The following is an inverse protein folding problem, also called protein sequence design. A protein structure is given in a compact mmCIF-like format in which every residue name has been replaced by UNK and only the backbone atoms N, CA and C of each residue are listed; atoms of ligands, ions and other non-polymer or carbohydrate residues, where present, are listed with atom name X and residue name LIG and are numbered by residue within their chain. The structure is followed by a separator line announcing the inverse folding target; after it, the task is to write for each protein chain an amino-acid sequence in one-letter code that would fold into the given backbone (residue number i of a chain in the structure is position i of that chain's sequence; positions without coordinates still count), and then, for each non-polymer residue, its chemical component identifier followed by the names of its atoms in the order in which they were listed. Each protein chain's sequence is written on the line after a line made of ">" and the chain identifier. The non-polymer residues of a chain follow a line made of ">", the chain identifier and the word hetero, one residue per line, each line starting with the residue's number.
data_IF_743129431462
#
_entry.id   IF_743129431462
#
_cell.length_a   1.000
_cell.length_b   1.000
_cell.length_c   1.000
_cell.angle_alpha   90.00
_cell.angle_beta   90.00
_cell.angle_gamma   90.00
#
_symmetry.space_group_name_H-M   'P 1'
#
loop_
_entity.id
_entity.type
_entity.pdbx_description
1 polymer ?
#
# COMPACT_ATOMS: atom_id res chain seq x y z
N UNK A 1 -36.31 23.21 -56.73
CA UNK A 1 -34.94 23.65 -56.88
C UNK A 1 -34.42 23.58 -55.54
N UNK A 2 -33.36 22.38 -55.33
CA UNK A 2 -33.28 22.58 -53.90
C UNK A 2 -31.58 23.35 -54.46
N UNK A 3 -32.12 23.98 -52.95
CA UNK A 3 -30.63 25.03 -53.04
C UNK A 3 -29.44 24.93 -52.02
N UNK A 4 -28.64 23.59 -52.53
CA UNK A 4 -27.72 23.35 -51.41
C UNK A 4 -26.73 25.00 -51.16
N UNK A 5 -26.86 25.28 -49.73
CA UNK A 5 -26.12 25.97 -49.36
C UNK A 5 -24.73 25.54 -49.47
N UNK A 6 -23.91 26.09 -50.12
CA UNK A 6 -22.46 26.15 -50.30
C UNK A 6 -21.56 26.46 -48.95
N UNK A 7 -21.50 25.80 -48.34
CA UNK A 7 -20.49 26.08 -47.01
C UNK A 7 -19.19 26.67 -47.14
N UNK A 8 -19.09 28.04 -46.58
CA UNK A 8 -17.74 29.51 -46.92
C UNK A 8 -16.59 28.37 -46.24
N UNK A 9 -15.58 27.84 -46.72
CA UNK A 9 -14.49 27.46 -46.19
C UNK A 9 -13.19 28.50 -45.64
N UNK A 10 -13.66 29.56 -46.11
CA UNK A 10 -12.83 30.73 -46.11
C UNK A 10 -12.90 31.78 -44.69
N UNK A 11 -14.28 31.66 -44.41
CA UNK A 11 -15.31 32.06 -43.06
C UNK A 11 -15.18 31.63 -42.30
N UNK A 12 -14.66 30.08 -42.11
CA UNK A 12 -14.76 29.40 -41.26
C UNK A 12 -14.30 29.37 -40.12
N UNK A 13 -15.08 29.24 -38.93
CA UNK A 13 -14.65 29.32 -37.55
C UNK A 13 -15.07 28.40 -36.39
N UNK A 14 -14.42 27.80 -35.46
CA UNK A 14 -14.55 27.31 -34.70
C UNK A 14 -16.07 27.58 -33.81
N UNK A 15 -17.14 27.61 -33.30
CA UNK A 15 -17.94 28.62 -32.52
C UNK A 15 -18.29 28.18 -31.47
N UNK A 16 -18.40 27.11 -30.77
CA UNK A 16 -18.20 26.40 -29.83
C UNK A 16 -16.95 25.17 -29.61
N UNK A 17 -16.50 24.86 -28.29
CA UNK A 17 -16.89 23.61 -28.31
C UNK A 17 -17.02 23.17 -26.92
N UNK A 18 -17.87 21.93 -26.50
CA UNK A 18 -18.53 21.53 -25.55
C UNK A 18 -18.15 20.06 -25.32
N UNK A 19 -17.62 20.02 -23.67
CA UNK A 19 -18.03 18.28 -23.67
C UNK A 19 -19.50 17.57 -23.48
N UNK A 20 -19.07 16.60 -24.06
CA UNK A 20 -20.13 15.63 -24.16
C UNK A 20 -20.31 14.80 -23.16
N UNK A 21 -20.25 15.31 -21.61
CA UNK A 21 -20.58 14.79 -20.61
C UNK A 21 -21.39 15.63 -19.41
N UNK A 22 -21.78 14.92 -18.45
CA UNK A 22 -22.83 15.27 -17.43
C UNK A 22 -21.70 16.07 -16.27
N UNK A 23 -20.39 14.92 -16.34
CA UNK A 23 -19.32 15.28 -15.13
C UNK A 23 -18.31 15.71 -15.84
N UNK A 24 -17.53 16.63 -14.69
CA UNK A 24 -15.94 16.87 -14.86
C UNK A 24 -14.73 15.68 -14.21
N UNK A 25 -14.94 14.89 -13.69
CA UNK A 25 -14.33 14.20 -12.72
C UNK A 25 -14.32 12.96 -13.58
N UNK A 26 -12.91 12.28 -13.65
CA UNK A 26 -13.14 11.28 -13.89
C UNK A 26 -11.47 10.33 -13.26
N UNK A 27 -11.61 9.39 -13.20
CA UNK A 27 -10.42 8.08 -12.66
C UNK A 27 -8.97 8.31 -14.17
N UNK A 28 -7.69 8.94 -13.29
CA UNK A 28 -6.41 8.71 -13.86
C UNK A 28 -6.38 7.42 -13.60
N UNK A 29 -6.69 6.60 -14.69
CA UNK A 29 -6.82 5.21 -14.72
C UNK A 29 -6.27 4.39 -16.19
N UNK A 30 -5.78 4.94 -16.84
CA UNK A 30 -4.96 5.10 -18.53
C UNK A 30 -6.70 4.76 -19.14
N UNK A 31 -7.94 4.49 -18.68
CA UNK A 31 -8.85 3.96 -19.61
C UNK A 31 -10.18 4.80 -19.95
N UNK A 32 -10.26 5.82 -18.59
CA UNK A 32 -11.33 6.89 -18.40
C UNK A 32 -10.77 7.90 -19.39
N UNK A 33 -12.08 8.43 -20.23
CA UNK A 33 -11.59 9.56 -21.02
C UNK A 33 -12.85 10.35 -21.27
N UNK A 34 -12.74 11.59 -21.93
CA UNK A 34 -14.01 12.94 -22.10
C UNK A 34 -13.70 12.78 -23.01
N UNK A 35 -15.16 12.96 -23.99
CA UNK A 35 -15.00 13.35 -25.16
C UNK A 35 -15.75 14.67 -25.57
N UNK A 36 -15.28 15.95 -26.04
CA UNK A 36 -15.76 16.73 -26.93
C UNK A 36 -15.94 16.92 -28.40
N UNK A 37 -16.98 17.98 -28.47
CA UNK A 37 -17.24 18.71 -29.91
C UNK A 37 -16.97 19.86 -30.22
N UNK A 38 -16.81 19.88 -31.58
CA UNK A 38 -16.61 21.01 -31.91
C UNK A 38 -17.74 21.49 -32.90
N UNK A 39 -18.27 22.39 -32.83
CA UNK A 39 -19.00 23.02 -33.81
C UNK A 39 -18.58 24.43 -34.73
N UNK A 40 -18.65 24.04 -36.19
CA UNK A 40 -17.74 24.66 -37.04
C UNK A 40 -18.60 25.42 -38.08
N UNK A 41 -19.26 27.01 -37.93
CA UNK A 41 -19.81 27.58 -39.24
C UNK A 41 -19.00 28.69 -39.49
N UNK A 42 -19.56 28.88 -40.89
CA UNK A 42 -18.66 29.75 -41.52
C UNK A 42 -19.68 31.75 -41.10
N UNK A 43 -19.07 32.67 -41.33
CA UNK A 43 -19.87 34.03 -40.69
C UNK A 43 -20.99 34.10 -41.31
N UNK A 44 -21.86 33.24 -42.33
CA UNK A 44 -23.26 33.54 -42.16
C UNK A 44 -24.41 32.45 -41.02
N UNK A 45 -23.26 31.67 -40.41
CA UNK A 45 -24.23 30.86 -39.17
C UNK A 45 -24.23 29.10 -40.13
N UNK A 46 -23.85 29.20 -41.84
CA UNK A 46 -24.20 27.97 -41.84
C UNK A 46 -23.20 26.82 -41.75
N UNK A 47 -23.52 25.47 -41.23
CA UNK A 47 -22.68 24.48 -40.73
C UNK A 47 -21.06 24.34 -42.14
N UNK A 48 -20.33 23.61 -41.61
CA UNK A 48 -19.03 23.09 -42.42
C UNK A 48 -18.47 22.30 -42.15
N UNK A 49 -19.18 21.24 -43.17
CA UNK A 49 -18.45 19.94 -43.32
C UNK A 49 -17.13 19.56 -43.44
N UNK A 50 -16.45 18.94 -43.43
CA UNK A 50 -15.15 18.45 -43.72
C UNK A 50 -13.49 19.18 -43.22
N UNK A 51 -14.31 20.03 -42.50
CA UNK A 51 -13.23 20.92 -42.07
C UNK A 51 -12.28 20.42 -41.07
N UNK A 52 -10.91 20.56 -41.09
CA UNK A 52 -10.21 19.81 -40.12
C UNK A 52 -9.93 20.19 -38.71
N UNK A 53 -10.13 20.20 -37.65
CA UNK A 53 -9.86 21.13 -36.43
C UNK A 53 -9.06 20.04 -35.61
N UNK A 54 -7.70 20.61 -35.51
CA UNK A 54 -6.39 20.56 -34.52
C UNK A 54 -6.76 20.53 -33.35
N UNK A 55 -6.58 19.33 -32.37
CA UNK A 55 -7.20 19.68 -30.62
C UNK A 55 -5.59 19.51 -29.93
N UNK A 56 -5.66 20.26 -28.71
CA UNK A 56 -4.41 20.61 -27.97
C UNK A 56 -5.19 20.69 -26.77
N UNK A 57 -4.27 20.51 -25.48
CA UNK A 57 -4.61 20.77 -24.19
C UNK A 57 -3.47 20.97 -23.15
N UNK A 58 -3.59 21.90 -21.98
CA UNK A 58 -2.45 22.10 -21.59
C UNK A 58 -1.62 21.79 -20.04
N UNK A 59 -1.85 20.32 -20.41
CA UNK A 59 -1.32 19.26 -19.27
C UNK A 59 -0.04 18.62 -20.13
N UNK A 60 0.50 18.71 -21.38
CA UNK A 60 0.95 17.35 -21.95
C UNK A 60 0.87 16.23 -21.61
N UNK A 61 1.67 15.60 -21.80
CA UNK A 61 1.92 13.95 -21.70
C UNK A 61 0.80 13.44 -20.87
N UNK A 62 0.80 13.93 -19.49
CA UNK A 62 -0.41 13.53 -18.53
C UNK A 62 -1.42 13.09 -18.92
N UNK A 63 -2.33 13.57 -20.01
CA UNK A 63 -3.04 13.27 -20.35
C UNK A 63 -2.76 12.90 -22.35
N UNK A 64 -3.84 12.00 -23.06
CA UNK A 64 -3.84 11.89 -24.24
C UNK A 64 -4.72 11.77 -25.28
N UNK A 65 -4.71 12.58 -26.53
CA UNK A 65 -5.73 12.62 -27.29
C UNK A 65 -5.81 11.20 -28.14
N UNK A 66 -6.78 10.51 -28.69
CA UNK A 66 -6.51 8.94 -29.25
C UNK A 66 -5.92 9.87 -30.86
N UNK A 67 -7.33 10.65 -31.45
CA UNK A 67 -6.18 11.16 -32.27
C UNK A 67 -6.34 12.89 -31.78
N UNK A 68 -5.26 13.80 -32.59
CA UNK A 68 -4.63 14.91 -32.25
C UNK A 68 -5.61 15.81 -33.40
N UNK A 69 -6.53 15.12 -34.50
CA UNK A 69 -7.29 16.47 -35.19
C UNK A 69 -8.20 15.09 -35.74
N UNK A 70 -9.32 15.94 -35.84
CA UNK A 70 -10.59 15.21 -36.71
C UNK A 70 -11.29 16.24 -37.61
N UNK A 71 -11.99 15.56 -38.50
CA UNK A 71 -12.69 16.20 -40.02
C UNK A 71 -14.23 16.40 -39.15
N UNK A 72 -14.36 17.71 -39.32
CA UNK A 72 -15.98 17.61 -38.96
C UNK A 72 -17.48 17.09 -39.76
N UNK A 73 -18.04 16.52 -39.97
CA UNK A 73 -19.33 15.67 -39.98
C UNK A 73 -20.32 17.12 -41.13
N UNK A 74 -21.31 16.68 -41.85
CA UNK A 74 -22.32 16.79 -42.20
C UNK A 74 -22.78 17.66 -41.56
N UNK A 75 -22.83 18.01 -40.41
CA UNK A 75 -23.54 18.64 -39.42
C UNK A 75 -22.72 19.82 -38.94
N UNK A 76 -21.74 19.98 -39.28
CA UNK A 76 -20.02 21.12 -38.94
C UNK A 76 -19.78 20.17 -37.40
N UNK A 77 -19.78 18.99 -37.26
CA UNK A 77 -19.10 18.96 -35.81
C UNK A 77 -17.66 18.01 -35.96
N UNK A 78 -17.45 18.40 -35.35
CA UNK A 78 -16.06 17.43 -35.16
C UNK A 78 -15.50 16.77 -33.74
N UNK A 79 -15.26 16.01 -33.40
CA UNK A 79 -15.03 15.35 -32.12
C UNK A 79 -13.75 14.81 -31.64
N UNK A 80 -13.25 14.94 -30.37
CA UNK A 80 -12.23 14.54 -29.43
C UNK A 80 -12.26 13.46 -28.50
N UNK A 81 -11.78 12.33 -28.31
CA UNK A 81 -11.61 11.83 -27.21
C UNK A 81 -9.78 12.14 -26.53
N UNK A 82 -10.24 12.91 -25.42
CA UNK A 82 -8.83 12.93 -24.24
C UNK A 82 -8.99 11.51 -23.26
N UNK A 83 -7.90 10.74 -23.44
CA UNK A 83 -8.02 9.78 -22.68
C UNK A 83 -7.48 10.43 -21.74
N UNK A 84 -7.51 9.49 -20.65
CA UNK A 84 -6.48 9.62 -18.98
C UNK A 84 -5.23 8.65 -19.25
N UNK A 85 -4.29 9.39 -18.17
CA UNK A 85 -3.06 8.12 -18.04
C UNK A 85 -3.63 7.70 -16.73
N UNK A 86 -2.02 7.00 -16.12
CA UNK A 86 -2.00 6.91 -14.81
C UNK A 86 -1.73 7.36 -13.64
N UNK A 87 -1.52 9.05 -14.37
CA UNK A 87 -1.12 10.40 -13.44
C UNK A 87 -2.08 11.13 -13.03
N UNK A 88 -2.02 12.07 -12.20
CA UNK A 88 -3.52 12.94 -11.62
C UNK A 88 -3.33 14.08 -12.92
N UNK A 89 -4.09 14.46 -13.43
CA UNK A 89 -4.41 15.55 -14.30
C UNK A 89 -5.65 16.71 -14.10
N UNK A 90 -5.21 17.92 -13.32
CA UNK A 90 -6.07 18.88 -12.64
C UNK A 90 -6.67 19.85 -13.49
N UNK A 91 -8.00 20.31 -14.05
CA UNK A 91 -8.25 21.65 -14.52
C UNK A 91 -7.67 21.58 -15.74
N UNK A 92 -7.60 20.31 -16.52
CA UNK A 92 -7.21 20.30 -17.99
C UNK A 92 -8.08 20.84 -18.64
N UNK A 93 -7.53 22.21 -19.59
CA UNK A 93 -8.39 22.52 -20.62
C UNK A 93 -7.68 22.44 -21.92
N UNK A 94 -9.22 21.61 -22.48
CA UNK A 94 -9.29 21.38 -23.74
C UNK A 94 -9.49 22.26 -24.98
N UNK A 95 -8.87 22.61 -25.89
CA UNK A 95 -8.87 23.98 -27.09
C UNK A 95 -8.66 22.54 -28.40
N UNK A 96 -8.92 23.66 -29.33
CA UNK A 96 -9.22 23.24 -31.01
C UNK A 96 -8.97 24.48 -31.99
N UNK A 97 -8.27 24.45 -33.02
CA UNK A 97 -7.92 25.18 -33.87
C UNK A 97 -8.30 24.77 -35.19
N UNK A 98 -8.51 25.39 -35.86
CA UNK A 98 -8.58 24.90 -37.49
C UNK A 98 -6.93 25.59 -37.84
N UNK A 99 -6.70 25.25 -39.13
CA UNK A 99 -5.23 25.10 -39.71
C UNK A 99 -4.43 26.77 -39.02
N UNK A 100 -5.82 28.03 -39.58
CA UNK A 100 -4.93 29.65 -39.73
C UNK A 100 -5.99 30.04 -38.08
N UNK A 101 -6.85 29.58 -37.84
CA UNK A 101 -7.83 30.04 -37.12
C UNK A 101 -7.37 30.08 -35.70
N UNK A 102 -8.07 30.91 -34.76
CA UNK A 102 -7.32 31.53 -33.27
C UNK A 102 -8.02 29.92 -32.32
N UNK A 103 -7.55 29.38 -31.64
CA UNK A 103 -7.49 28.79 -30.49
C UNK A 103 -8.84 29.16 -30.03
N UNK A 104 -9.95 27.96 -29.66
CA UNK A 104 -11.06 28.63 -28.81
C UNK A 104 -10.90 27.09 -27.99
N UNK A 105 -11.46 27.60 -26.51
CA UNK A 105 -11.09 26.52 -25.54
C UNK A 105 -12.50 25.94 -25.19
N UNK A 106 -12.45 24.60 -25.08
CA UNK A 106 -13.83 23.76 -24.56
C UNK A 106 -14.76 24.96 -23.29
N UNK A 107 -15.69 24.68 -23.32
CA UNK A 107 -16.86 25.10 -22.30
C UNK A 107 -16.48 25.08 -20.62
N UNK A 108 -16.11 23.85 -20.92
CA UNK A 108 -15.50 23.17 -19.44
C UNK A 108 -14.13 22.62 -19.48
N UNK A 109 -13.27 22.83 -18.20
CA UNK A 109 -12.17 22.27 -17.80
C UNK A 109 -12.86 20.96 -17.15
N UNK A 110 -11.88 19.74 -17.32
CA UNK A 110 -12.44 18.30 -16.40
C UNK A 110 -10.91 17.99 -16.18
N UNK A 111 -10.92 16.95 -15.02
CA UNK A 111 -10.56 16.28 -14.08
C UNK A 111 -10.01 14.87 -14.35
N UNK A 112 -8.77 14.74 -14.42
CA UNK A 112 -8.56 13.09 -13.81
C UNK A 112 -7.41 12.94 -12.66
N UNK A 113 -8.62 12.77 -11.75
CA UNK A 113 -8.15 12.30 -10.42
C UNK A 113 -7.90 11.11 -10.27
N UNK A 114 -6.02 10.82 -9.15
CA UNK A 114 -5.94 9.44 -8.74
C UNK A 114 -7.17 8.72 -8.34
N UNK A 115 -8.01 7.17 -8.23
CA UNK A 115 -8.41 6.68 -7.51
C UNK A 115 -7.65 6.92 -5.77
N UNK A 116 -8.48 6.99 -4.98
CA UNK A 116 -8.21 6.84 -3.33
C UNK A 116 -9.12 5.64 -2.98
N UNK A 117 -7.97 5.40 -1.99
CA UNK A 117 -8.22 4.14 -0.94
C UNK A 117 -8.70 4.83 0.57
N UNK A 118 -9.29 4.49 1.49
CA UNK A 118 -9.52 4.80 2.58
C UNK A 118 -8.50 3.50 3.71
N UNK A 119 -7.60 4.26 4.19
CA UNK A 119 -7.11 3.05 4.99
C UNK A 119 -7.13 3.73 6.43
N UNK A 120 -7.77 2.70 7.22
CA UNK A 120 -7.98 3.13 8.65
C UNK A 120 -7.76 2.09 9.83
N UNK A 121 -7.53 2.37 10.60
CA UNK A 121 -7.07 1.19 12.05
C UNK A 121 -6.75 1.71 13.55
N UNK A 122 -5.98 0.80 14.21
CA UNK A 122 -5.24 1.44 15.25
C UNK A 122 -3.80 1.05 15.69
N UNK A 123 -3.28 1.99 16.17
CA UNK A 123 -1.96 2.41 16.92
C UNK A 123 -1.47 0.97 18.37
N UNK A 124 -0.91 0.12 18.37
CA UNK A 124 -1.46 -0.54 19.89
C UNK A 124 0.52 -0.59 20.29
N UNK A 125 0.58 -1.06 21.23
CA UNK A 125 1.68 -1.75 21.82
C UNK A 125 2.04 -3.24 21.40
N UNK A 126 3.31 -3.29 21.27
CA UNK A 126 3.53 -4.85 21.22
C UNK A 126 3.71 -5.87 22.42
N UNK A 127 3.86 -4.92 23.29
CA UNK A 127 4.38 -5.62 24.58
C UNK A 127 2.85 -5.63 25.40
N UNK A 128 2.13 -5.13 25.44
CA UNK A 128 0.87 -4.93 26.20
C UNK A 128 -0.26 -4.89 25.79
N UNK A 129 -0.63 -4.90 24.12
CA UNK A 129 -1.40 -4.83 23.64
C UNK A 129 -2.26 -3.31 24.03
N UNK A 130 -1.65 -2.54 24.51
CA UNK A 130 -2.69 -1.56 24.70
C UNK A 130 -2.67 -0.16 23.47
N UNK A 131 -3.54 0.62 24.03
CA UNK A 131 -3.16 1.74 22.63
C UNK A 131 -1.91 2.83 22.85
N UNK A 132 -1.70 2.95 21.51
CA UNK A 132 -0.50 4.28 21.86
C UNK A 132 -0.93 5.18 20.82
N UNK A 133 -1.22 5.95 21.69
CA UNK A 133 -1.73 7.48 21.19
C UNK A 133 -0.97 8.39 20.72
N UNK A 134 -0.94 9.16 19.54
CA UNK A 134 -0.54 10.34 19.05
C UNK A 134 1.19 9.74 18.33
N UNK A 135 0.91 8.89 18.19
CA UNK A 135 1.26 8.13 16.95
C UNK A 135 1.19 8.61 15.63
N UNK A 136 2.99 9.05 14.90
CA UNK A 136 2.75 9.72 13.79
C UNK A 136 3.09 8.67 12.56
N UNK A 137 2.31 8.70 11.89
CA UNK A 137 2.12 7.57 10.48
C UNK A 137 2.57 8.34 9.29
N UNK A 138 3.36 8.57 8.75
CA UNK A 138 3.93 9.16 7.30
C UNK A 138 3.73 8.17 6.58
N UNK A 139 3.31 8.47 5.23
CA UNK A 139 3.50 7.97 3.75
C UNK A 139 4.80 8.16 2.52
N UNK A 140 5.46 7.82 2.32
CA UNK A 140 6.38 8.33 1.62
C UNK A 140 6.48 7.59 0.08
N UNK A 141 6.84 8.30 -0.86
CA UNK A 141 6.75 7.82 -1.74
C UNK A 141 7.79 7.01 -2.99
N UNK A 142 9.31 7.68 -1.96
CA UNK A 142 10.63 7.07 -1.71
C UNK A 142 11.12 6.58 -0.50
N UNK A 143 11.70 5.38 -0.22
CA UNK A 143 12.04 4.79 1.00
C UNK A 143 13.38 6.08 1.32
N UNK A 144 13.98 6.56 0.04
CA UNK A 144 15.08 8.00 0.44
C UNK A 144 14.20 9.30 0.57
N UNK A 145 13.00 9.21 0.79
CA UNK A 145 12.40 10.77 0.78
C UNK A 145 12.02 11.52 2.79
N UNK A 146 12.83 12.26 3.03
CA UNK A 146 12.69 13.12 4.26
C UNK A 146 12.02 13.31 4.89
N UNK A 147 10.42 13.62 3.94
CA UNK A 147 9.28 14.18 4.14
C UNK A 147 8.05 13.03 3.65
N UNK A 148 7.23 13.03 4.45
CA UNK A 148 6.13 12.31 3.83
C UNK A 148 5.38 12.84 3.10
N UNK A 149 4.57 12.02 2.05
CA UNK A 149 3.65 12.75 0.69
C UNK A 149 1.98 12.82 1.63
N UNK A 150 2.17 12.29 2.33
CA UNK A 150 0.67 12.00 3.20
C UNK A 150 0.92 11.57 4.24
N UNK A 151 0.49 12.32 5.75
CA UNK A 151 0.29 11.48 6.75
C UNK A 151 -0.58 12.04 7.69
N UNK A 152 -1.23 11.03 8.71
CA UNK A 152 -1.94 11.62 10.00
C UNK A 152 -1.31 10.84 11.23
N UNK A 153 -2.03 11.43 12.32
CA UNK A 153 -1.65 11.37 13.81
C UNK A 153 -2.71 10.07 14.41
N UNK A 154 -2.14 9.34 15.37
CA UNK A 154 -3.63 8.39 15.99
C UNK A 154 -3.83 9.15 16.89
N UNK A 155 -5.70 8.87 17.26
CA UNK A 155 -5.95 9.84 18.34
C UNK A 155 -6.01 9.31 19.69
N UNK A 156 -6.29 9.86 20.41
CA UNK A 156 -6.10 9.65 22.09
C UNK A 156 -6.66 7.91 22.35
N UNK A 157 -7.69 7.60 20.99
CA UNK A 157 -7.73 6.07 21.33
C UNK A 157 -7.11 5.02 20.31
N UNK A 158 -6.09 5.56 19.86
CA UNK A 158 -5.02 4.81 19.05
C UNK A 158 -5.35 4.85 17.46
N UNK A 159 -6.93 5.71 17.17
CA UNK A 159 -7.46 5.22 15.92
C UNK A 159 -7.14 6.25 15.01
N UNK A 160 -6.73 5.70 13.41
CA UNK A 160 -6.18 6.82 12.25
C UNK A 160 -7.23 6.28 10.92
N UNK A 161 -7.52 7.35 10.62
CA UNK A 161 -7.98 7.15 9.19
C UNK A 161 -7.07 8.12 7.96
N UNK A 162 -7.32 7.80 6.95
CA UNK A 162 -6.38 8.89 5.95
C UNK A 162 -6.99 8.35 4.60
N UNK A 163 -7.15 9.60 3.56
CA UNK A 163 -7.41 8.60 2.16
C UNK A 163 -6.25 9.00 1.14
N UNK A 164 -5.63 7.93 0.85
CA UNK A 164 -4.53 8.10 -0.14
C UNK A 164 -4.63 7.58 -1.43
N UNK A 165 -3.73 7.80 -2.02
CA UNK A 165 -4.27 7.95 -3.95
C UNK A 165 -3.51 6.28 -3.83
N UNK A 166 -3.74 6.23 -4.75
CA UNK A 166 -3.03 4.72 -5.54
C UNK A 166 -1.82 4.80 -6.02
N UNK A 167 -1.03 4.38 -5.36
CA UNK A 167 0.43 4.16 -5.67
C UNK A 167 1.26 2.77 -4.39
N UNK A 168 2.49 2.73 -4.29
CA UNK A 168 3.20 2.34 -3.58
C UNK A 168 3.56 2.75 -2.71
N UNK A 169 3.34 2.75 -1.10
CA UNK A 169 3.95 3.70 -0.69
C UNK A 169 5.02 2.92 0.75
N UNK A 170 6.61 3.83 1.35
CA UNK A 170 6.80 3.22 2.41
C UNK A 170 6.60 3.79 3.78
N UNK A 171 5.76 3.07 4.74
CA UNK A 171 4.84 3.68 5.57
C UNK A 171 6.20 3.55 7.02
N UNK A 172 6.62 4.88 7.66
CA UNK A 172 6.86 4.98 8.75
C UNK A 172 6.13 5.33 9.60
N UNK A 173 6.04 4.40 10.94
CA UNK A 173 5.04 5.17 12.22
C UNK A 173 6.16 5.26 13.30
N UNK A 174 5.91 6.55 14.10
CA UNK A 174 6.66 7.06 14.96
C UNK A 174 5.88 7.52 16.18
N UNK A 175 6.95 7.01 17.59
CA UNK A 175 6.01 7.63 18.67
C UNK A 175 6.65 7.97 19.65
N UNK A 176 6.83 8.35 20.91
CA UNK A 176 7.76 8.73 21.75
C UNK A 176 8.03 7.18 22.48
N UNK A 177 9.02 6.74 22.83
CA UNK A 177 9.32 5.63 23.80
C UNK A 177 8.84 4.54 22.60
N UNK A 178 9.09 4.19 21.58
CA UNK A 178 8.86 3.58 20.74
C UNK A 178 10.03 3.14 19.61
N UNK A 179 10.49 2.30 19.14
CA UNK A 179 11.51 2.39 18.30
C UNK A 179 10.40 2.20 16.61
N UNK A 180 11.21 3.35 15.31
CA UNK A 180 9.90 3.37 14.50
C UNK A 180 9.60 2.28 13.56
N UNK A 181 8.64 1.87 13.43
CA UNK A 181 8.32 0.96 12.68
C UNK A 181 8.36 1.30 11.09
N UNK A 182 8.80 0.57 10.21
CA UNK A 182 9.00 0.71 8.64
C UNK A 182 8.28 -0.63 8.38
N UNK A 183 7.40 -0.10 7.17
CA UNK A 183 6.77 -1.44 6.14
C UNK A 183 6.69 -0.62 5.12
N UNK A 184 5.96 -1.42 4.04
CA UNK A 184 5.51 -1.35 2.87
C UNK A 184 3.74 -1.02 3.23
N UNK A 185 3.44 -0.22 1.50
CA UNK A 185 1.82 -0.72 1.48
C UNK A 185 1.59 -0.37 0.28
N UNK A 186 0.68 -1.19 -0.25
CA UNK A 186 0.39 -1.16 -1.42
C UNK A 186 -0.88 -0.93 -1.90
N UNK A 187 -1.07 0.31 -2.43
CA UNK A 187 -2.68 1.03 -2.78
C UNK A 187 -3.04 0.74 -3.88
N UNK A 188 -3.59 -0.23 -4.29
CA UNK A 188 -4.57 -0.61 -5.50
C UNK A 188 -5.66 -0.40 -5.88
N UNK A 189 -6.40 -1.58 -5.46
CA UNK A 189 -8.31 -1.52 -6.52
C UNK A 189 -8.93 -1.40 -4.87
N UNK A 190 -8.35 -1.57 -4.00
CA UNK A 190 -8.78 -1.69 -2.50
C UNK A 190 -9.68 0.08 -2.44
N UNK A 191 -10.83 0.47 -2.05
CA UNK A 191 -11.30 1.78 -1.56
C UNK A 191 -11.68 1.81 -0.19
N UNK A 192 -11.15 0.44 0.35
CA UNK A 192 -11.11 0.71 1.84
C UNK A 192 -10.22 -0.28 2.45
N UNK A 193 -9.35 0.11 3.54
CA UNK A 193 -8.35 -0.88 4.11
C UNK A 193 -8.17 -0.77 5.60
N UNK A 194 -8.58 -1.87 6.29
CA UNK A 194 -8.40 -1.74 7.73
C UNK A 194 -6.65 -2.04 7.74
N UNK A 195 -6.00 -1.55 8.52
CA UNK A 195 -4.55 -2.11 8.66
C UNK A 195 -4.40 -1.40 9.99
N UNK A 196 -3.59 -2.39 10.86
CA UNK A 196 -3.00 -2.22 12.25
C UNK A 196 -1.63 -1.93 12.52
N UNK A 197 -1.39 -1.12 13.36
CA UNK A 197 0.11 -0.68 13.42
C UNK A 197 0.54 -1.10 14.79
N UNK A 198 1.38 -2.32 15.12
CA UNK A 198 1.80 -2.69 16.18
C UNK A 198 3.58 -2.27 16.79
N UNK A 199 3.78 -1.08 17.62
CA UNK A 199 4.73 -0.82 17.62
C UNK A 199 5.35 -1.27 18.82
N UNK A 200 6.90 -1.64 18.74
CA UNK A 200 7.54 -1.96 19.74
C UNK A 200 8.25 -0.86 20.72
N UNK A 201 8.06 -0.77 21.98
CA UNK A 201 8.64 -0.03 22.78
C UNK A 201 10.34 -0.48 22.64
N UNK A 202 10.98 0.83 22.69
CA UNK A 202 12.56 0.55 23.00
C UNK A 202 12.53 -0.77 24.06
N UNK A 203 13.43 -1.14 23.33
CA UNK A 203 14.56 -2.32 24.02
C UNK A 203 14.69 -1.84 25.66
N UNK A 204 15.56 -1.17 26.16
CA UNK A 204 15.55 -0.85 27.55
C UNK A 204 16.66 -1.46 28.05
N UNK A 205 16.96 -1.60 27.36
CA UNK A 205 18.53 -2.90 28.04
C UNK A 205 17.95 -4.52 27.81
N UNK A 206 16.98 -4.90 27.18
CA UNK A 206 16.45 -6.03 26.75
C UNK A 206 17.48 -6.06 25.54
N UNK A 207 17.73 -7.53 24.98
CA UNK A 207 18.65 -8.67 24.27
C UNK A 207 17.73 -8.54 23.04
N UNK A 208 16.51 -8.53 23.19
CA UNK A 208 15.84 -9.19 21.49
C UNK A 208 14.13 -8.97 22.13
N UNK A 209 13.24 -8.41 20.68
CA UNK A 209 11.83 -8.65 21.14
C UNK A 209 11.56 -8.97 19.36
N UNK A 210 10.81 -10.07 19.68
CA UNK A 210 9.52 -10.58 18.24
C UNK A 210 8.40 -10.37 18.59
N UNK A 211 8.14 -9.56 17.51
CA UNK A 211 6.43 -9.43 17.26
C UNK A 211 5.91 -9.65 16.22
N UNK A 212 5.18 -10.87 16.12
CA UNK A 212 3.95 -11.72 15.23
C UNK A 212 3.22 -10.92 15.23
N UNK A 213 2.56 -10.18 13.50
CA UNK A 213 1.49 -9.79 13.23
C UNK A 213 0.83 -10.31 11.83
N UNK A 214 -0.50 -10.49 11.68
CA UNK A 214 -1.26 -11.46 11.11
C UNK A 214 -2.61 -10.75 10.75
N UNK A 215 -3.32 -11.04 9.41
CA UNK A 215 -4.60 -10.61 9.31
C UNK A 215 -5.46 -11.14 9.62
N UNK A 216 -7.01 -10.37 9.48
CA UNK A 216 -8.13 -10.99 10.70
C UNK A 216 -8.47 -12.34 10.16
N UNK A 217 -8.32 -13.22 9.37
CA UNK A 217 -8.08 -14.56 9.57
C UNK A 217 -6.57 -15.25 9.16
N UNK A 218 -6.06 -16.53 9.79
CA UNK A 218 -6.66 -17.31 10.67
C UNK A 218 -6.68 -16.29 11.94
N UNK A 219 -7.59 -16.51 13.03
CA UNK A 219 -7.38 -15.63 14.11
C UNK A 219 -6.26 -15.68 14.88
N UNK A 220 -5.94 -16.88 14.97
CA UNK A 220 -4.79 -17.44 15.87
C UNK A 220 -3.84 -18.37 15.29
N UNK A 221 -2.42 -17.42 15.65
CA UNK A 221 -0.87 -17.96 15.40
C UNK A 221 -0.07 -17.84 16.09
N UNK A 222 0.27 -19.42 16.70
CA UNK A 222 1.19 -19.10 17.80
C UNK A 222 2.49 -18.92 18.20
N UNK A 223 3.42 -18.22 18.25
CA UNK A 223 4.62 -18.03 19.28
C UNK A 223 5.47 -19.24 19.75
N UNK A 224 6.06 -19.36 18.95
CA UNK A 224 7.51 -20.71 19.89
C UNK A 224 8.58 -20.50 19.79
N UNK A 225 9.16 -19.96 20.61
CA UNK A 225 10.56 -19.81 21.16
C UNK A 225 11.12 -20.80 21.33
N UNK A 226 12.28 -21.42 20.65
CA UNK A 226 13.26 -21.95 21.82
C UNK A 226 14.36 -21.67 21.84
N UNK A 227 14.96 -21.88 23.08
CA UNK A 227 15.94 -20.80 23.98
C UNK A 227 16.80 -21.81 25.01
N UNK A 228 18.14 -21.78 24.36
CA UNK A 228 19.52 -22.33 25.17
C UNK A 228 19.02 -22.22 26.86
N UNK A 229 19.08 -23.65 27.62
CA UNK A 229 18.83 -23.19 28.84
C UNK A 229 20.16 -22.68 29.39
N UNK A 230 20.08 -22.12 30.98
CA UNK A 230 20.53 -21.21 31.69
C UNK A 230 21.46 -22.29 32.12
N UNK A 231 22.73 -21.95 32.05
CA UNK A 231 23.53 -23.28 32.68
C UNK A 231 23.65 -24.29 32.17
N UNK A 232 22.90 -24.97 31.11
CA UNK A 232 23.39 -25.92 30.17
C UNK A 232 22.72 -26.25 28.52
N UNK A 233 23.60 -24.91 27.85
CA UNK A 233 23.77 -24.62 26.32
C UNK A 233 23.25 -25.86 25.48
N UNK A 234 23.62 -26.85 25.79
CA UNK A 234 23.08 -28.20 25.04
C UNK A 234 21.60 -28.57 25.33
N UNK A 235 20.98 -27.99 25.83
CA UNK A 235 19.87 -28.11 25.68
C UNK A 235 18.78 -26.91 26.05
N UNK A 236 17.44 -26.82 25.72
CA UNK A 236 16.85 -25.93 24.93
C UNK A 236 15.71 -26.23 25.74
N UNK A 237 14.88 -24.82 26.28
CA UNK A 237 13.48 -24.61 26.44
C UNK A 237 12.67 -23.76 25.57
N UNK A 238 11.42 -24.18 25.91
CA UNK A 238 10.77 -23.34 24.98
C UNK A 238 9.01 -22.54 25.34
N UNK A 239 9.27 -21.36 25.23
CA UNK A 239 8.57 -20.27 25.11
C UNK A 239 7.26 -20.25 24.42
N UNK A 240 6.20 -20.44 24.91
CA UNK A 240 4.76 -20.34 24.05
C UNK A 240 3.44 -19.94 24.44
N UNK A 241 2.23 -19.89 24.11
CA UNK A 241 1.05 -20.22 25.10
C UNK A 241 1.19 -21.01 26.61
N UNK A 242 1.89 -21.84 26.57
CA UNK A 242 1.88 -23.21 27.42
C UNK A 242 2.33 -22.62 28.60
N UNK A 243 3.79 -22.32 28.15
CA UNK A 243 5.01 -21.69 29.01
C UNK A 243 5.83 -20.68 28.69
N UNK A 244 5.06 -19.58 29.51
CA UNK A 244 5.09 -17.93 28.94
C UNK A 244 6.23 -17.33 30.09
N UNK A 245 6.59 -18.13 30.50
CA UNK A 245 8.11 -17.25 30.80
C UNK A 245 8.46 -18.89 32.37
N UNK A 246 8.97 -20.19 31.49
CA UNK A 246 9.40 -21.44 32.15
C UNK A 246 10.55 -21.27 32.84
N UNK A 247 10.98 -21.47 33.90
CA UNK A 247 12.08 -21.46 34.35
C UNK A 247 13.43 -22.14 33.88
N UNK A 248 14.33 -21.30 33.87
CA UNK A 248 15.75 -21.73 32.93
C UNK A 248 15.74 -20.94 31.59
N UNK A 249 14.87 -20.57 31.45
CA UNK A 249 14.73 -19.33 29.98
C UNK A 249 14.90 -17.60 30.47
N UNK A 250 15.41 -17.09 29.51
CA UNK A 250 15.64 -15.53 29.76
C UNK A 250 14.66 -14.83 28.59
N UNK A 251 13.74 -15.15 28.48
CA UNK A 251 12.26 -14.83 27.94
C UNK A 251 11.09 -14.80 28.13
N UNK A 252 9.98 -14.27 27.77
CA UNK A 252 8.94 -14.16 27.90
C UNK A 252 7.63 -14.27 27.14
N UNK A 253 6.63 -14.86 26.89
CA UNK A 253 5.95 -14.15 26.08
C UNK A 253 4.56 -13.38 26.37
N UNK A 254 5.00 -11.88 26.10
CA UNK A 254 4.47 -10.58 26.58
C UNK A 254 2.78 -10.67 26.23
N UNK A 255 2.77 -10.80 25.26
CA UNK A 255 1.31 -10.71 24.92
C UNK A 255 0.77 -12.35 23.72
N UNK A 256 -0.29 -12.49 23.79
CA UNK A 256 -0.86 -13.92 23.67
C UNK A 256 -2.64 -14.03 23.18
N UNK A 257 -2.02 -12.99 21.35
CA UNK A 257 -3.63 -12.45 21.39
C UNK A 257 -4.32 -13.64 20.46
N UNK A 258 -5.00 -14.19 20.23
CA UNK A 258 -6.18 -15.22 19.73
C UNK A 258 -6.88 -14.68 19.04
N UNK A 259 -6.99 -13.33 18.92
CA UNK A 259 -8.35 -12.64 18.10
C UNK A 259 -8.00 -11.45 17.34
N UNK A 260 -8.28 -11.10 16.22
CA UNK A 260 -8.12 -9.75 15.21
C UNK A 260 -6.62 -9.83 14.68
N UNK A 261 -6.15 -9.31 14.48
CA UNK A 261 -4.65 -8.98 13.74
C UNK A 261 -3.33 -9.21 14.61
N UNK A 262 -3.30 -9.73 15.84
CA UNK A 262 -2.18 -9.92 16.94
C UNK A 262 -2.05 -8.59 17.24
N UNK A 263 -0.99 -8.47 18.35
CA UNK A 263 0.32 -9.18 17.94
C UNK A 263 0.42 -10.42 19.20
N UNK A 264 1.10 -11.14 18.77
CA UNK A 264 1.63 -12.33 19.37
C UNK A 264 3.47 -11.64 19.72
N UNK A 265 4.20 -11.21 21.13
CA UNK A 265 5.12 -10.44 21.63
C UNK A 265 6.30 -11.24 22.13
N UNK A 266 7.22 -12.11 21.93
CA UNK A 266 8.29 -12.69 22.95
C UNK A 266 9.31 -11.44 23.10
N UNK A 267 9.63 -11.23 24.35
CA UNK A 267 10.49 -10.73 24.40
C UNK A 267 11.67 -11.49 25.25
N UNK A 268 13.20 -11.37 24.94
CA UNK A 268 14.41 -11.62 25.60
C UNK A 268 15.16 -10.98 26.55
N UNK A 269 15.15 -11.05 27.61
CA UNK A 269 15.55 -10.24 28.70
C UNK A 269 17.02 -10.52 28.52
N UNK A 270 17.99 -11.39 28.72
CA UNK A 270 19.34 -11.50 28.30
C UNK A 270 19.65 -12.74 27.32
N UNK A 271 20.19 -12.60 25.94
CA UNK A 271 20.81 -13.67 25.18
C UNK A 271 21.83 -14.01 26.66
N UNK A 272 21.64 -15.50 26.12
CA UNK A 272 22.41 -16.81 26.67
C UNK A 272 23.28 -17.59 25.65
N UNK A 273 24.57 -17.92 25.65
CA UNK A 273 25.05 -18.77 24.64
C UNK A 273 24.23 -19.83 23.77
N UNK A 274 24.08 -19.74 22.66
CA UNK A 274 23.38 -21.30 22.01
C UNK A 274 22.03 -20.78 21.03
N UNK A 275 21.99 -21.39 20.50
CA UNK A 275 20.95 -21.29 19.37
C UNK A 275 19.56 -21.05 20.14
N UNK A 276 19.34 -20.04 19.30
CA UNK A 276 17.38 -19.33 19.64
C UNK A 276 17.10 -20.02 18.06
N UNK A 277 15.63 -20.25 17.80
CA UNK A 277 14.60 -20.65 17.36
C UNK A 277 13.38 -20.33 16.90
N UNK A 278 12.97 -19.42 16.47
CA UNK A 278 11.65 -18.94 16.28
C UNK A 278 10.85 -19.45 15.10
N UNK A 279 9.61 -20.50 15.82
CA UNK A 279 8.70 -20.36 14.91
C UNK A 279 7.14 -20.21 15.14
N UNK A 280 6.64 -19.93 14.06
CA UNK A 280 5.03 -19.73 13.60
C UNK A 280 4.47 -20.64 13.95
N UNK A 281 3.32 -20.96 14.97
CA UNK A 281 2.57 -22.38 14.20
C UNK A 281 1.25 -22.52 14.42
N UNK A 282 0.01 -22.58 13.49
CA UNK A 282 -1.16 -22.85 12.97
C UNK A 282 -1.50 -23.48 13.73
N UNK A 283 -2.09 -22.80 14.71
CA UNK A 283 -2.96 -23.99 15.67
C UNK A 283 -4.24 -24.87 15.08
N UNK A 284 -5.29 -23.88 14.52
CA UNK A 284 -6.27 -24.23 13.73
C UNK A 284 -5.72 -24.79 12.27
N UNK A 285 -6.94 -26.31 12.30
CA UNK A 285 -6.30 -26.72 10.98
C UNK A 285 -7.16 -26.27 9.57
N UNK A 286 -8.65 -25.11 9.58
CA UNK A 286 -9.05 -24.49 9.28
C UNK A 286 -8.73 -22.92 9.46
N UNK A 287 -8.55 -21.75 8.38
CA UNK A 287 -7.85 -22.16 7.61
C UNK A 287 -6.57 -22.29 7.25
N UNK A 288 -5.95 -22.82 6.15
CA UNK A 288 -4.54 -23.16 5.88
C UNK A 288 -3.99 -21.82 5.66
N UNK A 289 -4.32 -20.94 5.53
CA UNK A 289 -3.75 -19.43 5.45
C UNK A 289 -3.09 -18.87 6.60
N UNK A 290 -2.09 -18.26 6.62
CA UNK A 290 -1.19 -17.25 7.83
C UNK A 290 -1.73 -15.68 7.43
N UNK A 291 -2.40 -15.30 6.60
CA UNK A 291 -3.18 -14.39 6.62
C UNK A 291 -2.60 -12.69 6.12
N UNK A 292 -1.14 -13.47 5.55
CA UNK A 292 -0.24 -12.08 5.02
C UNK A 292 0.71 -11.89 6.46
N UNK A 293 1.28 -13.18 7.24
CA UNK A 293 2.04 -12.65 8.72
C UNK A 293 2.86 -12.17 8.41
N UNK A 294 3.37 -11.61 9.11
CA UNK A 294 4.65 -10.96 9.27
C UNK A 294 5.60 -10.76 10.56
N UNK A 295 6.89 -11.31 10.78
CA UNK A 295 7.46 -11.31 12.24
C UNK A 295 8.89 -10.00 11.84
N UNK A 296 8.49 -9.21 12.85
CA UNK A 296 9.49 -8.56 12.70
C UNK A 296 10.42 -8.69 14.16
N UNK A 297 11.26 -8.80 13.90
CA UNK A 297 12.81 -9.41 15.16
C UNK A 297 13.46 -7.87 15.21
N UNK A 298 13.42 -7.12 16.60
CA UNK A 298 14.47 -6.03 16.80
C UNK A 298 15.32 -6.88 17.92
N UNK A 299 16.90 -6.44 17.43
CA UNK A 299 18.08 -6.72 18.77
C UNK A 299 18.42 -5.35 19.12
N UNK A 300 19.01 -5.59 20.33
CA UNK A 300 19.77 -4.73 21.22
C UNK A 300 20.97 -3.86 20.81
N UNK A 301 21.42 -4.49 19.59
CA UNK A 301 22.42 -3.69 18.89
C UNK A 301 21.91 -2.63 17.76
N UNK A 302 20.89 -2.78 17.60
CA UNK A 302 19.58 -1.86 16.37
C UNK A 302 19.36 -2.42 15.18
N UNK A 303 19.69 -4.19 15.38
CA UNK A 303 19.18 -5.03 13.59
C UNK A 303 17.99 -4.83 14.04
N UNK A 304 17.07 -4.31 12.99
CA UNK A 304 15.63 -5.15 12.38
C UNK A 304 15.65 -5.98 11.70
N UNK A 305 14.94 -7.25 11.70
CA UNK A 305 14.59 -7.89 10.71
C UNK A 305 12.99 -7.89 10.31
N UNK A 306 12.68 -8.39 8.84
CA UNK A 306 11.33 -8.51 8.58
C UNK A 306 11.10 -9.84 8.13
N UNK A 307 10.52 -10.17 8.10
CA UNK A 307 9.98 -11.60 7.84
C UNK A 307 8.36 -11.68 7.40
N UNK A 308 8.36 -11.72 6.05
CA UNK A 308 6.89 -12.13 5.65
C UNK A 308 7.03 -13.41 5.10
N UNK A 309 5.43 -13.89 5.53
CA UNK A 309 4.86 -15.78 5.03
C UNK A 309 4.78 -15.78 3.65
N UNK A 310 4.93 -14.40 3.18
CA UNK A 310 4.74 -14.29 1.16
C UNK A 310 5.39 -14.85 0.90
N UNK A 311 6.71 -14.59 1.43
CA UNK A 311 8.68 -14.82 0.68
C UNK A 311 8.80 -16.20 1.28
N UNK A 312 7.92 -16.58 2.16
CA UNK A 312 8.36 -18.45 2.65
C UNK A 312 8.37 -19.40 1.76
N UNK A 313 9.38 -20.37 2.17
CA UNK A 313 9.74 -21.29 0.75
C UNK A 313 8.71 -22.82 1.10
N UNK A 314 8.58 -23.84 0.31
CA UNK A 314 7.61 -24.89 1.21
C UNK A 314 6.58 -24.59 0.92
N UNK A 315 5.53 -26.34 1.21
CA UNK A 315 4.36 -26.45 0.56
C UNK A 315 3.34 -25.97 1.26
N UNK A 316 2.19 -25.31 0.75
CA UNK A 316 1.24 -24.79 1.21
C UNK A 316 -0.47 -25.48 2.14
N UNK A 317 -0.03 -26.67 1.61
CA UNK A 317 -1.52 -27.17 1.60
C UNK A 317 -1.58 -27.99 2.77
N UNK A 318 -0.56 -28.35 4.07
CA UNK A 318 -0.81 -28.69 5.23
C UNK A 318 0.10 -28.54 6.02
N UNK A 319 0.75 -27.21 5.81
CA UNK A 319 1.74 -26.99 6.59
C UNK A 319 1.35 -26.96 8.19
N UNK A 320 2.20 -26.79 9.16
CA UNK A 320 1.22 -26.59 10.58
C UNK A 320 3.05 -25.56 11.27
N UNK A 321 4.03 -25.45 11.21
CA UNK A 321 4.84 -24.23 10.85
C UNK A 321 5.58 -23.93 10.15
N UNK A 322 5.33 -22.57 10.38
CA UNK A 322 6.56 -21.59 9.32
C UNK A 322 7.94 -21.35 10.37
N UNK A 323 9.19 -21.99 9.78
CA UNK A 323 10.57 -21.53 10.92
C UNK A 323 10.87 -20.23 10.48
N UNK A 324 11.15 -19.66 11.06
CA UNK A 324 11.05 -18.34 10.62
C UNK A 324 12.83 -17.57 10.47
N UNK A 325 13.60 -17.79 11.55
CA UNK A 325 14.76 -17.79 11.74
C UNK A 325 15.20 -18.69 12.83
N UNK A 326 16.65 -18.80 12.92
CA UNK A 326 17.47 -18.82 14.22
C UNK A 326 18.54 -17.90 14.47
N UNK A 327 19.20 -17.55 15.69
CA UNK A 327 20.44 -16.72 16.15
C UNK A 327 21.06 -17.43 16.65
N UNK A 328 21.90 -17.64 16.63
CA UNK A 328 23.33 -18.53 17.14
C UNK A 328 23.90 -17.40 17.91
N UNK A 329 23.74 -17.49 19.32
CA UNK A 329 24.84 -16.77 20.43
C UNK A 329 26.04 -17.34 20.91
N UNK A 330 26.17 -18.62 20.42
CA UNK A 330 27.86 -19.41 20.97
C UNK A 330 28.98 -18.68 21.12
N UNK A 331 29.04 -17.87 19.93
CA UNK A 331 30.51 -17.39 20.07
C UNK A 331 30.55 -15.68 20.94
N UNK A 332 29.30 -15.44 20.90
CA UNK A 332 28.82 -13.54 21.62
C UNK A 332 28.26 -12.83 21.19
N UNK A 333 28.20 -13.36 19.63
CA UNK A 333 27.90 -12.18 18.67
C UNK A 333 26.20 -12.84 18.50
N UNK A 334 25.43 -11.78 17.81
CA UNK A 334 24.08 -12.55 18.02
C UNK A 334 23.69 -12.50 15.74
N UNK A 335 23.98 -14.13 15.75
CA UNK A 335 24.43 -14.30 13.93
C UNK A 335 22.84 -15.22 13.94
N UNK A 336 22.25 -13.75 12.93
CA UNK A 336 20.96 -14.07 12.85
C UNK A 336 20.63 -15.09 11.35
N UNK A 337 20.50 -16.06 11.27
CA UNK A 337 19.93 -16.83 10.31
C UNK A 337 18.66 -16.80 9.47
N UNK A 338 18.15 -16.19 8.23
CA UNK A 338 16.83 -16.84 7.88
C UNK A 338 16.67 -17.84 7.29
N UNK A 339 15.25 -18.54 7.65
CA UNK A 339 15.20 -20.01 7.69
C UNK A 339 13.68 -19.75 6.62
N UNK A 340 12.84 -18.96 6.84
CA UNK A 340 11.86 -18.35 5.74
C UNK A 340 11.39 -19.73 5.69
N UNK A 341 10.80 -20.40 6.44
CA UNK A 341 10.52 -21.89 5.36
C UNK A 341 8.85 -22.64 6.06
N UNK A 342 8.29 -23.04 5.27
CA UNK A 342 6.83 -24.13 6.20
C UNK A 342 7.22 -25.28 5.69
N UNK A 343 6.65 -25.81 6.75
CA UNK A 343 7.10 -27.54 6.69
C UNK A 343 6.15 -28.21 7.77
N UNK A 344 5.54 -29.47 7.85
CA UNK A 344 4.87 -30.53 8.47
C UNK A 344 5.78 -31.07 9.54
N UNK A 345 4.79 -31.06 10.58
CA UNK A 345 5.71 -31.58 11.90
C UNK A 345 5.14 -31.22 13.23
N UNK A 346 5.79 -31.67 14.29
CA UNK A 346 5.61 -31.72 15.53
C UNK A 346 5.46 -30.18 16.01
N UNK A 347 4.32 -29.39 16.37
CA UNK A 347 4.25 -28.15 16.63
C UNK A 347 5.51 -27.13 17.19
N UNK A 348 5.76 -26.25 17.31
CA UNK A 348 7.06 -25.36 17.65
C UNK A 348 8.43 -26.17 17.17
N UNK A 349 8.36 -27.40 16.44
CA UNK A 349 9.29 -27.91 16.05
C UNK A 349 10.31 -27.22 14.89
N UNK A 350 11.70 -27.00 15.14
CA UNK A 350 13.00 -26.38 14.48
C UNK A 350 13.21 -27.18 13.50
N UNK A 351 12.46 -26.78 12.61
CA UNK A 351 13.12 -27.81 11.07
C UNK A 351 13.39 -26.91 10.41
N UNK A 352 14.89 -27.38 9.40
CA UNK A 352 15.33 -26.88 8.61
C UNK A 352 15.10 -26.84 6.75
#
# INVERSE_FOLDING_TARGET
>A
VDTTFVADTTTAVITTITLNDDVTDKNANGTDYFTFTALVKDANGNVVPDAMVNWSQDKGNVVVFQTQSSTTDVNGKATAVLTSTNTEALLVQVSGALDNGPTVNADKKVNFVKPTMTLHGKTTNAVTDGIVAGAEIGFYLSSSDTSPAYSVTSDASGNYSISLPQAVYTVKVTAQGFTTLETTLNVSTVTDLEKNFVLSPNLDGKSARIVLTWGDSPKDLDSHLKVPKIGDPGSSIEVNYQTKSPSGADATLDVDKTTGYGPETITVNTMHPGVYCYVVNRYSPSPTSYSGAEVKLYLSDGTVKNFKVEDATGATTDMVNWTVFTIDTTTGENNVTTINKLATGSRGACGA
#
